data_IF_579556275470
#
_entry.id   IF_579556275470
#
_cell.length_a   1.000
_cell.length_b   1.000
_cell.length_c   1.000
_cell.angle_alpha   90.00
_cell.angle_beta   90.00
_cell.angle_gamma   90.00
#
_symmetry.space_group_name_H-M   'P 1'
#
loop_
_entity.id
_entity.type
_entity.pdbx_description
1 polymer ?
#
# COMPACT_ATOMS: atom_id res chain seq x y z
N UNK A 1 7.67 -45.60 -24.91
CA UNK A 1 7.95 -44.73 -25.32
C UNK A 1 6.95 -43.61 -23.94
N UNK A 2 6.15 -43.94 -23.86
CA UNK A 2 5.19 -42.56 -23.18
C UNK A 2 6.04 -42.49 -21.76
N UNK A 3 6.91 -42.98 -21.11
CA UNK A 3 8.10 -42.88 -20.34
C UNK A 3 8.82 -42.05 -20.14
N UNK A 4 9.65 -41.88 -21.46
CA UNK A 4 10.51 -41.05 -21.82
C UNK A 4 9.73 -39.26 -21.99
N UNK A 5 8.34 -39.29 -22.71
CA UNK A 5 7.96 -38.12 -22.68
C UNK A 5 7.45 -37.12 -21.61
N UNK A 6 7.32 -38.47 -20.45
CA UNK A 6 6.80 -37.98 -19.00
C UNK A 6 7.73 -37.40 -18.20
N UNK A 7 9.16 -38.02 -18.39
CA UNK A 7 10.17 -37.75 -18.01
C UNK A 7 10.88 -36.72 -18.51
N UNK A 8 10.74 -36.34 -19.65
CA UNK A 8 10.96 -35.39 -20.93
C UNK A 8 10.10 -33.65 -20.08
N UNK A 9 9.08 -33.77 -20.05
CA UNK A 9 8.14 -33.16 -19.97
C UNK A 9 8.42 -32.81 -18.44
N UNK A 10 8.83 -33.35 -17.29
CA UNK A 10 8.42 -33.20 -15.80
C UNK A 10 10.11 -32.24 -15.94
N UNK A 11 10.91 -32.73 -16.55
CA UNK A 11 12.64 -32.02 -16.34
C UNK A 11 12.25 -30.34 -17.00
N UNK A 12 11.27 -30.49 -18.06
CA UNK A 12 10.91 -29.28 -18.65
C UNK A 12 10.15 -28.44 -17.43
N UNK A 13 9.34 -28.55 -17.04
CA UNK A 13 8.43 -28.15 -16.18
C UNK A 13 9.43 -27.37 -14.96
N UNK A 14 10.36 -28.74 -14.58
CA UNK A 14 11.14 -28.55 -13.05
C UNK A 14 11.97 -26.95 -13.49
N UNK A 15 12.71 -27.31 -14.50
CA UNK A 15 13.55 -26.29 -14.83
C UNK A 15 12.89 -24.79 -14.87
N UNK A 16 11.91 -24.73 -15.77
CA UNK A 16 10.95 -23.71 -15.77
C UNK A 16 10.20 -22.96 -14.09
N UNK A 17 10.33 -23.90 -13.01
CA UNK A 17 10.14 -23.15 -12.12
C UNK A 17 10.96 -23.15 -10.62
N UNK A 18 12.37 -23.69 -11.49
CA UNK A 18 13.52 -23.39 -11.09
C UNK A 18 14.03 -22.31 -11.40
N UNK A 19 13.72 -21.88 -13.05
CA UNK A 19 14.10 -20.17 -13.37
C UNK A 19 13.28 -19.40 -13.32
N UNK A 20 12.10 -19.19 -13.46
CA UNK A 20 11.01 -18.49 -12.91
C UNK A 20 10.65 -18.43 -11.49
N UNK A 21 10.97 -17.34 -10.44
CA UNK A 21 10.46 -16.96 -9.41
C UNK A 21 9.57 -16.14 -9.86
N UNK A 22 7.90 -15.99 -9.24
CA UNK A 22 6.97 -15.03 -9.79
C UNK A 22 6.50 -14.58 -8.51
N UNK A 23 7.60 -13.43 -7.96
CA UNK A 23 6.89 -12.75 -6.91
C UNK A 23 6.12 -11.68 -6.91
N UNK A 24 4.86 -12.57 -7.18
CA UNK A 24 3.35 -11.76 -7.34
C UNK A 24 2.88 -11.69 -5.68
N UNK A 25 2.55 -10.52 -5.56
CA UNK A 25 1.11 -10.60 -4.28
C UNK A 25 0.46 -11.27 -4.83
N UNK A 26 -0.76 -11.79 -3.26
CA UNK A 26 -1.63 -12.40 -3.30
C UNK A 26 -2.99 -11.70 -3.15
N UNK A 27 -2.81 -10.15 -3.47
CA UNK A 27 -3.57 -9.10 -3.95
C UNK A 27 -3.19 -7.85 -4.79
N UNK A 28 -4.42 -7.60 -5.16
CA UNK A 28 -4.12 -6.73 -6.45
C UNK A 28 -4.95 -5.44 -5.69
N UNK A 29 -6.15 -5.69 -5.03
CA UNK A 29 -7.09 -4.54 -4.24
C UNK A 29 -6.99 -4.79 -2.75
N UNK A 30 -7.60 -3.17 -2.28
CA UNK A 30 -8.14 -3.26 -1.03
C UNK A 30 -9.01 -4.51 -0.63
N UNK A 31 -10.10 -4.84 -1.48
CA UNK A 31 -10.37 -5.70 -0.90
C UNK A 31 -10.38 -7.35 -0.80
N UNK A 32 -9.59 -7.67 -2.00
CA UNK A 32 -8.57 -8.66 -1.53
C UNK A 32 -8.08 -8.88 -0.14
N UNK A 33 -7.49 -7.83 0.03
CA UNK A 33 -6.44 -7.67 1.15
C UNK A 33 -7.59 -7.66 2.60
N UNK A 34 -8.88 -7.20 2.53
CA UNK A 34 -9.73 -7.47 3.21
C UNK A 34 -10.30 -8.77 3.49
N UNK A 35 -10.60 -9.56 2.54
CA UNK A 35 -10.73 -10.92 2.18
C UNK A 35 -9.69 -12.33 3.11
N UNK A 36 -8.37 -11.54 2.55
CA UNK A 36 -7.66 -12.14 3.57
C UNK A 36 -6.94 -12.44 4.93
N UNK A 37 -7.54 -11.15 5.35
CA UNK A 37 -8.06 -11.36 6.87
C UNK A 37 -6.49 -11.12 7.74
N UNK A 38 -5.53 -11.52 7.42
CA UNK A 38 -3.64 -12.18 7.88
C UNK A 38 -3.33 -10.85 7.62
N UNK A 39 -3.41 -10.00 6.79
CA UNK A 39 -2.84 -8.54 6.38
C UNK A 39 -3.39 -7.70 7.30
N UNK A 40 -2.25 -6.62 7.92
CA UNK A 40 -2.62 -5.70 8.64
C UNK A 40 -2.37 -4.56 8.26
N UNK A 41 -3.16 -3.01 8.39
CA UNK A 41 -2.77 -1.69 7.39
C UNK A 41 -2.76 -1.15 8.34
N UNK A 42 -1.04 -0.34 7.82
CA UNK A 42 -0.89 0.67 8.94
C UNK A 42 -1.38 2.10 8.24
N UNK A 43 -1.45 3.31 9.35
CA UNK A 43 -2.14 4.16 8.77
C UNK A 43 -1.20 5.42 9.68
N UNK A 44 -1.17 6.67 8.74
CA UNK A 44 -0.10 7.62 9.49
C UNK A 44 -1.69 8.33 10.60
N UNK A 45 -1.32 8.42 11.55
CA UNK A 45 -2.16 9.10 12.96
C UNK A 45 -2.28 10.61 12.09
N UNK A 46 -3.65 11.30 12.71
CA UNK A 46 -4.22 12.85 12.39
C UNK A 46 -4.31 12.99 11.10
N UNK A 47 -3.70 11.54 10.12
CA UNK A 47 -4.20 12.10 8.50
C UNK A 47 -5.06 12.36 7.74
N UNK A 48 -5.35 12.67 6.76
CA UNK A 48 -6.68 12.79 6.16
C UNK A 48 -7.26 10.97 5.67
N UNK A 49 -6.03 10.10 5.58
CA UNK A 49 -6.60 8.90 5.28
C UNK A 49 -7.03 8.09 6.48
N UNK A 50 -6.49 8.60 7.85
CA UNK A 50 -7.30 7.93 9.10
C UNK A 50 -9.28 8.67 8.79
N UNK A 51 -9.39 9.93 8.60
CA UNK A 51 -10.30 10.57 8.63
C UNK A 51 -11.60 9.95 7.37
N UNK A 52 -10.46 9.29 6.28
CA UNK A 52 -11.62 8.86 5.11
C UNK A 52 -11.83 7.39 5.73
N UNK A 53 -10.65 6.68 6.64
CA UNK A 53 -11.26 5.32 6.58
C UNK A 53 -12.31 5.09 7.47
N UNK A 54 -12.50 6.27 8.63
CA UNK A 54 -13.26 6.62 9.39
C UNK A 54 -14.47 6.84 9.34
N UNK A 55 -15.29 7.27 7.98
CA UNK A 55 -16.14 7.58 7.01
C UNK A 55 -16.45 6.13 6.31
N UNK A 56 -18.10 6.96 6.57
CA UNK A 56 -19.09 5.64 6.04
C UNK A 56 -18.76 4.90 5.15
N UNK A 57 -18.35 5.33 4.18
CA UNK A 57 -17.66 4.09 2.92
C UNK A 57 -16.53 2.94 3.18
N UNK A 58 -15.88 3.88 4.23
CA UNK A 58 -14.46 2.27 4.25
C UNK A 58 -14.52 1.90 5.88
N UNK A 59 -15.47 2.44 6.38
CA UNK A 59 -15.24 1.45 7.95
C UNK A 59 -15.43 0.52 8.09
N UNK A 60 -15.49 -0.39 7.06
CA UNK A 60 -15.94 -1.67 7.13
C UNK A 60 -13.85 -2.50 7.19
N UNK A 61 -13.16 -1.82 6.68
CA UNK A 61 -12.15 -1.51 6.35
C UNK A 61 -10.98 -1.54 7.40
N UNK A 62 -11.73 -0.02 8.12
CA UNK A 62 -11.23 0.33 9.34
C UNK A 62 -11.14 -1.02 10.29
N UNK A 63 -12.52 -1.57 10.59
CA UNK A 63 -12.63 -2.16 11.53
C UNK A 63 -12.29 -3.57 11.24
N UNK A 64 -11.68 -3.88 10.21
CA UNK A 64 -10.65 -5.45 9.76
C UNK A 64 -9.67 -5.57 9.86
N UNK A 65 -8.82 -4.32 9.26
CA UNK A 65 -7.57 -3.85 8.99
C UNK A 65 -6.90 -3.43 9.95
N UNK A 66 -7.36 -2.41 10.80
CA UNK A 66 -6.77 -1.14 11.61
C UNK A 66 -6.84 -1.67 13.01
N UNK A 67 -8.78 -1.30 13.19
CA UNK A 67 -8.88 -1.10 14.98
C UNK A 67 -8.56 -2.40 15.74
N UNK A 68 -8.43 -3.72 14.96
CA UNK A 68 -8.09 -4.62 15.63
C UNK A 68 -6.24 -4.88 16.39
N UNK A 69 -5.40 -3.66 15.87
CA UNK A 69 -4.13 -3.62 16.42
C UNK A 69 -3.76 -2.22 15.83
N UNK A 70 -2.96 -2.09 17.58
CA UNK A 70 -2.64 -1.15 18.01
C UNK A 70 -1.49 -0.33 17.58
N UNK A 71 -0.50 -1.44 17.08
CA UNK A 71 0.41 -0.81 16.49
C UNK A 71 0.41 -0.34 14.60
N UNK A 72 -1.06 -0.72 14.15
CA UNK A 72 -1.14 0.05 13.14
C UNK A 72 -0.91 1.58 12.62
N UNK A 73 -1.28 2.62 13.44
CA UNK A 73 -1.55 3.74 13.57
C UNK A 73 -0.24 4.14 14.18
N UNK A 74 0.40 5.32 13.82
CA UNK A 74 2.11 5.42 13.72
C UNK A 74 1.73 6.98 13.53
N UNK A 75 3.10 8.07 13.94
CA UNK A 75 3.27 9.34 14.10
C UNK A 75 3.82 9.38 13.00
N UNK A 76 4.70 8.93 12.47
CA UNK A 76 5.67 8.81 11.18
C UNK A 76 5.97 7.84 10.26
N UNK A 77 5.58 8.14 8.74
CA UNK A 77 6.15 7.06 7.86
C UNK A 77 7.34 6.14 7.97
N UNK A 78 8.67 6.77 8.34
CA UNK A 78 9.42 6.22 9.11
C UNK A 78 9.23 4.71 10.10
N UNK A 79 8.16 5.06 10.99
CA UNK A 79 7.66 4.19 12.04
C UNK A 79 7.13 3.01 11.41
N UNK A 80 5.86 3.84 10.50
CA UNK A 80 5.55 2.69 9.52
C UNK A 80 6.10 1.42 8.53
N UNK A 81 7.00 2.32 7.83
CA UNK A 81 8.01 1.39 7.24
C UNK A 81 8.87 0.97 7.90
N UNK A 82 9.66 0.97 9.41
CA UNK A 82 10.53 -0.13 10.26
C UNK A 82 9.17 -1.38 10.76
N UNK A 83 8.10 -0.94 10.58
CA UNK A 83 6.88 -1.93 11.21
C UNK A 83 6.87 -3.36 9.85
N UNK A 84 6.80 -1.99 8.65
CA UNK A 84 6.60 -3.24 7.38
C UNK A 84 7.86 -3.77 7.16
N UNK A 85 8.78 -3.18 7.54
CA UNK A 85 10.40 -3.99 7.33
C UNK A 85 10.32 -5.53 8.24
N UNK A 86 9.88 -5.33 9.33
CA UNK A 86 9.64 -6.62 10.47
C UNK A 86 9.07 -7.57 10.39
N UNK A 87 7.75 -7.02 9.88
CA UNK A 87 6.28 -8.13 9.66
C UNK A 87 6.04 -8.31 8.38
N UNK A 88 5.98 -9.26 7.68
CA UNK A 88 5.91 -9.48 6.41
C UNK A 88 4.27 -9.58 6.05
N UNK A 89 3.33 -9.51 7.10
CA UNK A 89 1.99 -9.27 6.45
C UNK A 89 1.46 -8.09 7.33
N UNK A 90 2.49 -7.03 7.06
CA UNK A 90 2.02 -5.56 7.46
C UNK A 90 2.01 -4.89 5.94
N UNK A 91 1.18 -4.13 5.62
CA UNK A 91 0.94 -3.37 4.22
C UNK A 91 0.97 -1.82 5.30
N UNK A 92 1.24 -0.84 4.20
CA UNK A 92 1.00 0.67 4.87
C UNK A 92 0.28 1.17 4.18
N UNK A 93 -0.38 3.03 3.86
CA UNK A 93 -0.89 3.26 3.01
C UNK A 93 -0.26 5.15 3.31
N UNK A 94 0.22 5.18 1.74
CA UNK A 94 0.91 6.38 1.70
C UNK A 94 0.48 7.17 0.75
N UNK A 95 0.89 8.54 0.21
CA UNK A 95 0.80 8.52 -1.20
C UNK A 95 1.40 8.29 -2.21
N UNK A 96 1.12 8.41 -3.31
CA UNK A 96 1.97 7.23 -4.28
C UNK A 96 3.01 8.15 -4.93
N UNK A 97 3.11 9.43 -4.20
CA UNK A 97 4.50 10.44 -4.68
C UNK A 97 5.37 9.91 -3.58
N UNK A 98 4.98 10.14 -1.78
CA UNK A 98 6.17 9.19 -0.88
C UNK A 98 6.43 8.15 -1.36
N UNK A 99 5.71 7.01 -1.36
CA UNK A 99 6.46 5.66 -1.83
C UNK A 99 7.33 5.99 -2.98
N UNK A 100 6.83 6.68 -3.69
CA UNK A 100 7.65 6.57 -5.27
C UNK A 100 9.17 7.48 -4.88
N UNK A 101 8.91 8.61 -4.48
CA UNK A 101 10.18 9.38 -3.85
C UNK A 101 11.18 8.50 -2.43
N UNK A 102 10.76 7.51 -2.19
CA UNK A 102 11.94 7.00 -1.40
C UNK A 102 12.49 6.36 -2.04
N UNK A 103 14.03 6.65 -1.70
CA UNK A 103 15.08 6.29 -2.60
C UNK A 103 15.37 4.52 -1.44
N UNK A 104 14.71 4.59 -0.35
CA UNK A 104 15.43 3.33 0.40
C UNK A 104 14.06 2.34 0.28
N UNK A 105 12.67 2.66 -0.36
CA UNK A 105 11.79 1.87 -0.30
C UNK A 105 11.60 1.16 -1.53
N UNK A 106 11.82 2.06 -2.58
CA UNK A 106 11.65 1.67 -4.28
C UNK A 106 12.00 -0.08 -4.63
N UNK A 107 12.81 -0.64 -3.52
CA UNK A 107 13.13 -1.97 -3.72
C UNK A 107 12.56 -2.94 -2.32
N UNK A 108 12.43 -2.53 -1.58
CA UNK A 108 11.85 -3.21 -0.64
C UNK A 108 10.87 -3.73 -0.56
N UNK A 109 9.48 -2.51 -1.10
CA UNK A 109 8.39 -2.61 -0.52
C UNK A 109 7.84 -2.16 -2.36
N UNK A 110 6.77 -3.11 -2.52
CA UNK A 110 5.90 -2.81 -3.70
C UNK A 110 5.02 -2.17 -3.59
N UNK A 111 4.67 -1.14 -4.25
CA UNK A 111 3.63 -0.10 -4.58
C UNK A 111 2.57 -0.50 -5.02
N UNK A 112 1.49 -0.92 -4.72
CA UNK A 112 -0.01 -1.39 -5.82
C UNK A 112 -0.64 -0.03 -5.97
N UNK A 113 -0.96 0.48 -6.78
CA UNK A 113 -1.57 1.71 -7.04
C UNK A 113 -2.79 1.53 -7.07
N UNK A 114 -3.41 2.22 -5.53
CA UNK A 114 -5.18 2.13 -5.82
C UNK A 114 -5.16 4.26 -5.40
N UNK A 115 -6.67 4.25 -5.99
CA UNK A 115 -6.87 5.88 -5.70
C UNK A 115 -7.96 5.97 -4.88
N UNK A 116 -6.89 6.16 -3.73
CA UNK A 116 -7.89 6.69 -2.16
C UNK A 116 -7.94 7.99 -2.41
N UNK A 117 -7.19 8.83 -2.82
CA UNK A 117 -7.25 10.21 -2.68
C UNK A 117 -6.80 10.94 -3.78
N UNK A 118 -7.70 11.98 -4.05
CA UNK A 118 -6.99 12.38 -5.27
C UNK A 118 -6.29 13.91 -4.44
N UNK A 119 -4.67 13.45 -4.88
CA UNK A 119 -3.54 14.32 -3.84
C UNK A 119 -3.32 15.42 -5.06
N UNK A 120 -4.08 16.05 -4.35
CA UNK A 120 -3.91 17.91 -5.06
C UNK A 120 -3.37 18.62 -4.02
N UNK A 121 -2.20 18.92 -4.67
CA UNK A 121 -1.56 19.82 -3.49
C UNK A 121 -1.67 21.35 -3.65
N UNK A 122 -2.52 21.62 -2.73
CA UNK A 122 -2.53 22.96 -2.48
C UNK A 122 -2.10 23.96 -1.87
N UNK A 123 -1.84 25.68 -2.08
CA UNK A 123 -1.45 26.29 -1.18
C UNK A 123 -2.19 27.11 0.04
N UNK A 124 -2.24 26.88 0.98
CA UNK A 124 -3.10 27.61 1.97
C UNK A 124 -2.79 28.77 2.55
N UNK A 125 -3.47 29.74 2.00
CA UNK A 125 -3.34 30.41 3.21
C UNK A 125 -4.48 31.66 3.86
N UNK A 126 -3.75 31.62 5.14
CA UNK A 126 -5.04 32.78 5.86
C UNK A 126 -5.93 33.38 5.41
N UNK A 127 -7.25 33.43 6.20
CA UNK A 127 -8.40 34.22 5.10
C UNK A 127 -7.97 35.64 5.11
N UNK A 128 -8.19 36.45 4.14
CA UNK A 128 -7.72 37.73 3.68
C UNK A 128 -6.72 38.37 3.81
N UNK A 129 -5.56 37.22 3.32
CA UNK A 129 -4.40 37.51 3.12
C UNK A 129 -4.17 38.28 1.71
N UNK A 130 -3.50 39.10 1.28
CA UNK A 130 -3.35 39.86 0.47
C UNK A 130 -2.66 39.30 -0.94
N UNK A 131 -1.89 37.92 -0.41
CA UNK A 131 -1.67 36.99 -1.59
C UNK A 131 -2.41 36.36 -2.20
N UNK A 132 -4.02 35.98 -2.20
CA UNK A 132 -4.93 35.34 -2.29
C UNK A 132 -5.01 35.79 -3.82
N UNK A 133 -5.30 37.13 -3.92
CA UNK A 133 -5.38 37.34 -5.23
C UNK A 133 -4.68 37.98 -6.20
N UNK A 134 -3.32 37.09 -6.18
CA UNK A 134 -2.45 36.88 -6.68
C UNK A 134 -2.39 35.39 -7.34
N UNK A 135 -2.57 34.70 -6.69
CA UNK A 135 -2.79 33.20 -7.26
C UNK A 135 -4.22 33.10 -7.35
N UNK A 136 -4.82 33.33 -7.07
CA UNK A 136 -6.31 33.03 -7.57
C UNK A 136 -6.91 33.04 -9.17
N UNK A 137 -5.91 33.28 -9.62
CA UNK A 137 -5.88 33.90 -11.75
C UNK A 137 -5.78 32.85 -11.93
N UNK A 138 -6.15 31.42 -12.21
CA UNK A 138 -5.43 30.54 -13.35
C UNK A 138 -6.94 29.84 -13.89
#
# INVERSE_FOLDING_TARGET
>A
MMGVVVVAAYSATLVSFLTVIDEGLPFESLTDLKQLRTYRLGILKGSVLEELFQSQGFQEYWNALIEPYSDTLATSYDELRSLASRDPDFAYVGSYEIQKLDPVGACIFHSARQHLLFNDGALGWPKGSPYTGIFDFQ
#
